data_IF_231876377460
#
_entry.id   IF_231876377460
#
_cell.length_a   1.000
_cell.length_b   1.000
_cell.length_c   1.000
_cell.angle_alpha   90.00
_cell.angle_beta   90.00
_cell.angle_gamma   90.00
#
_symmetry.space_group_name_H-M   'P 1'
#
loop_
_entity.id
_entity.type
_entity.pdbx_description
1 polymer ?
#
# COMPACT_ATOMS: atom_id res chain seq x y z
N UNK A 1 14.42 -7.58 -37.96
CA UNK A 1 13.45 -6.83 -37.68
C UNK A 1 12.59 -7.37 -36.58
N UNK A 2 12.36 -6.78 -35.40
CA UNK A 2 11.28 -7.38 -34.47
C UNK A 2 11.24 -8.76 -34.02
N UNK A 3 11.38 -9.19 -32.41
CA UNK A 3 11.40 -7.97 -31.40
C UNK A 3 11.79 -8.74 -30.31
N UNK A 4 12.75 -7.88 -29.33
CA UNK A 4 12.44 -8.51 -27.72
C UNK A 4 11.53 -8.53 -27.17
N UNK A 5 10.85 -8.98 -26.75
CA UNK A 5 9.92 -9.27 -25.75
C UNK A 5 10.77 -9.44 -24.63
N UNK A 6 10.83 -7.92 -24.11
CA UNK A 6 11.85 -7.74 -22.70
C UNK A 6 9.96 -8.46 -21.82
N UNK A 7 10.41 -9.52 -21.43
CA UNK A 7 9.85 -9.90 -20.10
C UNK A 7 10.40 -9.62 -18.84
N UNK A 8 10.04 -8.67 -18.67
CA UNK A 8 10.47 -7.82 -17.00
C UNK A 8 9.80 -9.11 -16.43
N UNK A 9 10.88 -9.33 -16.09
CA UNK A 9 10.48 -10.66 -14.69
C UNK A 9 10.18 -10.07 -13.64
N UNK A 10 8.95 -10.01 -12.93
CA UNK A 10 9.28 -9.65 -11.73
C UNK A 10 9.90 -10.50 -11.04
N UNK A 11 10.94 -9.77 -10.56
CA UNK A 11 12.07 -10.25 -9.18
C UNK A 11 11.76 -9.75 -8.27
N UNK A 12 11.02 -10.63 -7.29
CA UNK A 12 10.97 -10.39 -6.09
C UNK A 12 12.29 -9.82 -5.22
N UNK A 13 11.84 -8.52 -4.69
CA UNK A 13 12.77 -7.56 -4.07
C UNK A 13 13.03 -5.89 -4.98
N UNK A 14 12.36 -6.19 -6.18
CA UNK A 14 12.57 -5.33 -6.95
C UNK A 14 11.37 -4.05 -6.53
N UNK A 15 12.11 -2.66 -6.17
CA UNK A 15 10.94 -1.73 -5.88
C UNK A 15 10.75 -1.06 -6.60
N UNK A 16 9.20 -1.30 -6.92
CA UNK A 16 8.09 -0.15 -8.01
C UNK A 16 7.88 1.20 -7.32
N UNK A 17 8.82 1.91 -8.23
CA UNK A 17 8.49 3.31 -7.90
C UNK A 17 7.12 4.01 -8.29
N UNK A 18 6.43 4.47 -7.22
CA UNK A 18 5.33 5.11 -7.28
C UNK A 18 5.28 6.54 -7.59
N UNK A 19 5.51 7.20 -7.48
CA UNK A 19 6.01 8.45 -7.59
C UNK A 19 7.26 9.55 -6.90
N UNK A 20 7.58 10.85 -7.53
CA UNK A 20 8.70 12.04 -7.03
C UNK A 20 7.56 13.09 -7.11
N UNK A 21 8.36 14.11 -6.64
CA UNK A 21 8.02 15.55 -6.59
C UNK A 21 9.07 16.32 -6.00
N UNK A 22 9.09 17.46 -5.76
CA UNK A 22 10.11 18.37 -5.09
C UNK A 22 9.91 17.72 -3.57
N UNK A 23 9.17 17.71 -2.98
CA UNK A 23 9.10 17.18 -1.13
C UNK A 23 8.51 15.91 -1.41
N UNK A 24 8.35 14.71 -2.39
CA UNK A 24 7.99 13.60 -1.87
C UNK A 24 8.39 12.70 -2.57
N UNK A 25 8.97 11.60 -2.32
CA UNK A 25 9.57 10.13 -3.27
C UNK A 25 8.78 9.29 -2.29
N UNK A 26 8.34 8.33 -3.01
CA UNK A 26 7.42 7.44 -2.61
C UNK A 26 7.83 6.16 -4.03
N UNK A 27 7.97 4.68 -3.13
CA UNK A 27 8.13 3.14 -4.00
C UNK A 27 7.41 2.34 -2.67
N UNK A 28 7.54 1.53 -3.19
CA UNK A 28 6.95 0.25 -2.89
C UNK A 28 7.97 -1.48 -3.14
N UNK A 29 8.36 -2.37 -1.83
CA UNK A 29 8.38 -3.20 -2.15
C UNK A 29 7.15 -4.47 -1.94
N UNK A 30 7.45 -5.73 -2.38
CA UNK A 30 6.80 -6.83 -1.90
C UNK A 30 7.65 -7.31 -0.66
N UNK A 31 6.80 -7.63 0.34
CA UNK A 31 7.99 -8.05 1.83
C UNK A 31 7.64 -9.38 1.61
N UNK A 32 6.52 -9.97 1.02
CA UNK A 32 6.26 -11.23 0.55
C UNK A 32 7.06 -12.08 -0.52
N UNK A 33 7.80 -13.14 -0.88
CA UNK A 33 8.48 -13.90 -1.40
C UNK A 33 7.74 -13.91 -2.69
N UNK A 34 6.15 -14.23 -2.74
CA UNK A 34 5.74 -14.42 -4.08
C UNK A 34 5.09 -12.82 -4.33
N UNK A 35 5.40 -13.04 -5.81
CA UNK A 35 4.97 -12.36 -7.12
C UNK A 35 3.51 -11.80 -6.57
N UNK A 36 2.75 -10.79 -6.58
CA UNK A 36 1.48 -10.34 -6.31
C UNK A 36 1.16 -9.00 -7.18
N UNK A 37 -0.11 -9.14 -8.10
CA UNK A 37 -0.62 -8.04 -9.01
C UNK A 37 -1.54 -7.18 -7.85
N UNK A 38 -0.18 -6.03 -7.65
CA UNK A 38 -0.50 -4.72 -6.59
C UNK A 38 -0.14 -3.62 -7.81
N UNK A 39 -1.66 -2.78 -7.47
CA UNK A 39 -0.98 -1.40 -8.19
C UNK A 39 -1.66 -0.15 -7.86
N UNK A 40 -1.03 1.00 -7.18
CA UNK A 40 -1.16 1.63 -6.33
C UNK A 40 -0.58 3.07 -6.94
N UNK A 41 -1.68 3.91 -6.74
CA UNK A 41 -1.35 5.28 -7.40
C UNK A 41 -1.77 6.87 -6.47
N UNK A 42 -1.16 7.60 -6.21
CA UNK A 42 -1.03 8.47 -5.63
C UNK A 42 -1.54 9.88 -6.28
N UNK A 43 -2.52 11.04 -5.86
CA UNK A 43 -2.28 11.97 -7.04
C UNK A 43 -2.97 12.93 -6.02
N UNK A 44 -2.32 13.81 -6.36
CA UNK A 44 -1.39 14.58 -6.14
C UNK A 44 0.25 13.84 -5.37
N UNK A 45 1.03 13.14 -6.22
CA UNK A 45 2.36 12.64 -5.27
C UNK A 45 3.11 14.26 -4.61
N UNK A 46 2.41 14.51 -3.42
CA UNK A 46 2.99 15.52 -2.68
C UNK A 46 2.35 15.77 -1.21
N UNK A 47 3.13 16.52 -0.79
CA UNK A 47 2.35 15.75 0.96
C UNK A 47 2.55 17.50 1.96
N UNK A 48 2.93 18.53 0.69
CA UNK A 48 2.75 19.87 1.22
C UNK A 48 1.54 20.48 0.63
N UNK A 49 1.07 21.50 1.56
CA UNK A 49 -0.26 22.22 1.35
C UNK A 49 -1.60 21.51 0.58
N UNK A 50 -1.35 20.28 0.25
CA UNK A 50 -2.94 19.31 0.49
C UNK A 50 -3.28 18.82 1.34
N UNK A 51 -4.44 19.15 1.10
CA UNK A 51 -5.80 18.50 1.92
C UNK A 51 -6.15 17.11 1.42
N UNK A 52 -6.35 16.94 0.28
CA UNK A 52 -6.96 15.89 -0.52
C UNK A 52 -5.85 15.14 -1.51
N UNK A 53 -5.73 14.12 -1.26
CA UNK A 53 -5.17 12.94 -1.94
C UNK A 53 -6.18 11.82 -2.95
N UNK A 54 -5.98 11.67 -4.06
CA UNK A 54 -6.89 10.27 -4.52
C UNK A 54 -5.96 9.01 -4.57
N UNK A 55 -6.32 8.25 -3.85
CA UNK A 55 -5.68 7.25 -3.98
C UNK A 55 -6.56 5.97 -4.72
N UNK A 56 -5.82 5.56 -5.61
CA UNK A 56 -6.39 4.41 -6.69
C UNK A 56 -5.48 2.91 -6.22
N UNK A 57 -5.54 1.85 -5.81
CA UNK A 57 -5.41 0.49 -6.34
C UNK A 57 -6.03 -0.41 -7.00
N UNK A 58 -5.19 -1.03 -7.05
CA UNK A 58 -5.74 -2.13 -7.94
C UNK A 58 -4.84 -3.38 -7.41
N UNK A 59 -5.99 -4.56 -6.95
CA UNK A 59 -5.14 -5.79 -6.04
C UNK A 59 -6.00 -7.24 -7.04
N UNK A 60 -4.99 -7.91 -7.32
CA UNK A 60 -5.71 -9.55 -7.27
C UNK A 60 -5.32 -10.08 -5.68
N UNK A 61 -6.31 -10.87 -4.96
CA UNK A 61 -6.47 -11.38 -3.94
C UNK A 61 -5.76 -12.44 -4.42
N UNK A 62 -4.94 -13.37 -3.74
CA UNK A 62 -4.78 -14.80 -3.71
C UNK A 62 -5.74 -15.88 -3.06
N UNK A 63 -6.44 -15.50 -2.13
CA UNK A 63 -7.35 -16.06 -1.45
C UNK A 63 -8.43 -14.97 -0.80
N UNK A 64 -9.88 -15.72 -1.59
CA UNK A 64 -11.16 -15.38 -0.80
C UNK A 64 -10.79 -14.38 0.21
N UNK A 65 -11.63 -13.40 0.43
CA UNK A 65 -11.86 -12.02 1.44
C UNK A 65 -12.97 -12.62 1.79
N UNK A 66 -13.22 -13.17 2.72
CA UNK A 66 -14.44 -13.55 3.56
C UNK A 66 -13.73 -12.89 4.73
N UNK A 67 -12.60 -12.58 5.41
CA UNK A 67 -11.96 -11.60 6.55
C UNK A 67 -10.88 -11.74 5.73
N UNK A 68 -10.59 -10.10 6.64
CA UNK A 68 -9.53 -9.44 5.93
C UNK A 68 -9.06 -8.18 7.24
N UNK A 69 -7.68 -8.83 8.26
CA UNK A 69 -7.07 -8.40 9.17
C UNK A 69 -6.26 -7.31 8.43
N UNK A 70 -6.20 -6.05 8.48
CA UNK A 70 -5.15 -4.78 8.13
C UNK A 70 -4.02 -4.48 9.26
N UNK A 71 -2.89 -4.52 9.12
CA UNK A 71 -1.80 -4.02 9.82
C UNK A 71 -1.00 -3.21 8.78
N UNK A 72 -0.97 -1.75 10.12
CA UNK A 72 -0.71 -0.76 9.17
C UNK A 72 1.00 -0.44 10.16
N UNK A 73 1.82 -0.49 9.91
CA UNK A 73 3.46 0.33 10.95
C UNK A 73 4.00 1.27 10.20
N UNK A 74 3.80 1.86 11.03
CA UNK A 74 4.83 3.57 10.54
C UNK A 74 6.24 3.61 11.13
N UNK A 75 6.88 3.43 10.66
CA UNK A 75 8.45 3.78 11.33
C UNK A 75 9.16 4.70 10.48
N UNK A 76 9.47 5.92 11.93
CA UNK A 76 10.26 7.30 11.07
C UNK A 76 11.58 7.11 11.79
N UNK A 77 12.68 7.24 11.30
CA UNK A 77 14.05 7.51 11.38
C UNK A 77 14.57 5.69 12.34
N UNK A 78 13.77 4.81 12.00
CA UNK A 78 14.66 3.93 12.40
C UNK A 78 13.18 3.77 13.78
N UNK A 79 12.75 4.37 14.14
CA UNK A 79 11.49 4.31 15.25
C UNK A 79 10.22 3.65 14.97
N UNK A 80 9.69 2.81 15.75
CA UNK A 80 7.77 2.56 14.88
C UNK A 80 7.20 4.33 15.73
N UNK A 81 6.81 5.03 14.68
CA UNK A 81 5.66 5.72 15.00
C UNK A 81 4.63 5.54 15.14
N UNK A 82 3.48 4.46 14.39
CA UNK A 82 2.75 4.52 14.82
C UNK A 82 2.25 2.89 14.58
N UNK A 83 1.57 1.98 14.91
CA UNK A 83 1.06 0.55 14.68
C UNK A 83 -0.59 0.72 14.83
N UNK A 84 -0.77 0.36 14.13
CA UNK A 84 -2.64 0.15 13.78
C UNK A 84 -2.73 -0.84 13.60
N UNK A 85 -3.87 -1.59 14.15
CA UNK A 85 -4.67 -2.90 13.56
C UNK A 85 -6.19 -2.55 13.37
N UNK A 86 -6.96 -3.30 12.42
CA UNK A 86 -8.34 -3.06 12.26
C UNK A 86 -8.82 -4.55 11.37
N UNK A 87 -9.73 -4.79 11.59
CA UNK A 87 -10.60 -6.28 10.94
C UNK A 87 -11.53 -5.12 9.96
N UNK A 88 -11.04 -5.49 8.75
CA UNK A 88 -11.78 -4.82 7.64
C UNK A 88 -13.25 -5.32 7.46
N UNK A 89 -12.91 -6.92 7.13
CA UNK A 89 -13.74 -7.81 6.95
C UNK A 89 -13.68 -8.85 7.98
N UNK A 90 -15.16 -9.10 8.53
CA UNK A 90 -15.28 -10.32 9.54
C UNK A 90 -16.58 -11.18 8.84
N UNK A 91 -17.13 -10.90 7.85
CA UNK A 91 -17.83 -11.58 6.39
C UNK A 91 -18.03 -10.58 5.35
N UNK A 92 -18.46 -11.41 4.59
CA UNK A 92 -18.64 -11.27 2.99
C UNK A 92 -19.15 -10.62 2.86
N UNK A 93 -20.51 -9.71 3.65
CA UNK A 93 -21.22 -8.71 3.57
C UNK A 93 -21.13 -7.40 4.24
N UNK A 94 -19.73 -6.96 4.43
CA UNK A 94 -19.19 -6.09 5.61
C UNK A 94 -19.28 -4.58 4.41
N UNK A 95 -18.38 -3.68 5.15
CA UNK A 95 -19.01 -2.09 4.67
C UNK A 95 -18.34 -2.09 2.99
N UNK A 96 -17.10 -2.71 3.54
CA UNK A 96 -15.75 -2.54 2.39
C UNK A 96 -16.08 -3.35 1.02
N UNK A 97 -16.06 -2.86 -0.31
CA UNK A 97 -16.33 -3.67 -1.71
C UNK A 97 -15.33 -4.11 -1.67
N UNK A 98 -14.21 -4.68 -0.74
CA UNK A 98 -13.03 -5.42 -0.73
C UNK A 98 -13.97 -7.46 0.08
N UNK A 99 -14.26 -7.13 0.59
CA UNK A 99 -14.97 -8.43 1.60
C UNK A 99 -15.90 -9.11 0.29
N UNK A 100 -15.81 -10.47 0.65
CA UNK A 100 -16.63 -11.35 -0.06
C UNK A 100 -15.66 -11.61 -1.86
N UNK A 101 -14.94 -10.46 -1.67
CA UNK A 101 -14.23 -11.34 -3.12
C UNK A 101 -13.40 -12.11 -3.02
N UNK A 102 -13.22 -12.90 -4.07
CA UNK A 102 -13.28 -14.25 -4.39
C UNK A 102 -11.23 -14.05 -5.14
N UNK A 103 -10.95 -15.47 -4.48
CA UNK A 103 -9.55 -15.61 -5.29
C UNK A 103 -9.17 -15.24 -7.01
N UNK A 104 -8.57 -14.36 -7.26
CA UNK A 104 -8.41 -13.83 -8.93
C UNK A 104 -8.98 -12.82 -8.89
N UNK A 105 -10.35 -12.44 -8.52
CA UNK A 105 -10.82 -11.19 -8.98
C UNK A 105 -10.24 -9.94 -8.74
N UNK A 106 -10.13 -9.26 -9.66
CA UNK A 106 -9.52 -8.10 -9.76
C UNK A 106 -10.45 -6.84 -8.96
N UNK A 107 -9.65 -6.44 -7.80
CA UNK A 107 -10.38 -5.33 -7.02
C UNK A 107 -9.69 -3.92 -7.30
N UNK A 108 -10.36 -3.00 -7.89
CA UNK A 108 -10.32 -1.58 -8.43
C UNK A 108 -10.95 -0.82 -7.23
N UNK A 109 -10.45 0.02 -7.19
CA UNK A 109 -10.69 0.85 -5.83
C UNK A 109 -10.35 2.26 -6.26
N UNK A 110 -11.08 3.61 -5.51
CA UNK A 110 -10.45 4.76 -5.58
C UNK A 110 -10.67 5.34 -3.79
N UNK A 111 -10.35 6.41 -3.20
CA UNK A 111 -10.53 6.60 -2.49
C UNK A 111 -9.94 8.05 -2.22
N UNK A 112 -10.52 9.12 -1.54
CA UNK A 112 -10.16 10.05 -0.97
C UNK A 112 -9.67 10.45 0.49
N UNK A 113 -8.27 10.08 0.46
CA UNK A 113 -7.88 10.52 2.28
C UNK A 113 -7.99 12.25 1.83
N UNK A 114 -8.87 12.47 2.85
CA UNK A 114 -8.48 14.08 3.40
C UNK A 114 -7.69 13.87 4.63
N UNK A 115 -6.42 14.86 4.19
CA UNK A 115 -5.51 14.73 5.10
C UNK A 115 -6.03 15.73 5.96
N UNK A 116 -6.35 15.34 7.45
CA UNK A 116 -6.39 15.93 8.99
C UNK A 116 -4.85 17.35 8.41
N UNK A 117 -4.74 18.04 9.17
CA UNK A 117 -3.44 18.68 9.34
C UNK A 117 -2.26 18.14 10.35
N UNK A 118 -1.72 16.67 8.90
CA UNK A 118 -1.00 15.99 9.61
C UNK A 118 0.18 16.48 9.19
N UNK A 119 1.58 16.71 9.92
CA UNK A 119 2.56 17.55 9.60
C UNK A 119 3.70 16.03 9.37
N UNK A 120 4.54 15.58 8.31
CA UNK A 120 4.96 14.97 7.90
C UNK A 120 6.43 15.58 8.23
N UNK A 121 7.34 15.27 9.74
CA UNK A 121 8.30 15.75 9.44
C UNK A 121 9.32 15.37 8.24
N UNK A 122 10.65 16.21 8.01
CA UNK A 122 11.46 15.63 7.16
C UNK A 122 12.09 14.14 7.35
N UNK A 123 12.42 13.67 6.55
CA UNK A 123 13.82 11.69 6.97
C UNK A 123 12.42 10.68 6.13
N UNK A 124 12.94 9.75 6.68
CA UNK A 124 12.68 8.89 5.91
C UNK A 124 11.71 7.68 6.67
N UNK A 125 11.26 7.89 5.94
CA UNK A 125 9.44 6.83 6.49
C UNK A 125 9.50 5.30 6.15
N UNK A 126 9.27 4.16 6.51
CA UNK A 126 8.63 3.14 5.89
C UNK A 126 7.65 2.50 6.51
N UNK A 127 6.78 2.38 6.20
CA UNK A 127 5.33 1.89 5.89
C UNK A 127 5.22 0.24 5.77
N UNK A 128 4.86 -0.45 6.80
CA UNK A 128 4.43 -1.43 6.05
C UNK A 128 3.16 -2.00 6.30
N UNK A 129 2.53 -2.23 5.35
CA UNK A 129 0.73 -2.63 5.16
C UNK A 129 1.24 -4.23 4.96
N UNK A 130 -0.07 -5.23 6.24
CA UNK A 130 -0.17 -6.24 6.00
C UNK A 130 -1.74 -6.52 5.76
N UNK A 131 -1.72 -7.72 4.97
CA UNK A 131 -3.50 -8.13 5.15
C UNK A 131 -3.48 -9.73 5.95
N UNK A 132 -4.36 -10.06 6.39
CA UNK A 132 -4.13 -11.40 6.96
C UNK A 132 -6.07 -12.12 6.25
N UNK A 133 -5.78 -12.99 5.74
CA UNK A 133 -7.46 -13.96 5.84
C UNK A 133 -7.84 -14.53 7.02
N UNK A 134 -7.46 -14.06 8.44
CA UNK A 134 -7.51 -15.09 9.25
C UNK A 134 -7.25 -13.95 10.81
N UNK A 135 -7.92 -14.00 11.59
CA UNK A 135 -7.76 -13.48 12.88
C UNK A 135 -6.42 -13.74 13.50
N UNK A 136 -5.82 -14.73 13.52
CA UNK A 136 -4.17 -15.43 14.12
C UNK A 136 -3.14 -14.91 13.34
N UNK A 137 -3.58 -13.87 12.29
CA UNK A 137 -2.23 -13.06 11.32
C UNK A 137 -1.46 -14.68 10.94
N UNK A 138 -1.68 -15.70 10.40
CA UNK A 138 -1.22 -16.57 9.95
C UNK A 138 -0.82 -17.03 8.33
N UNK A 139 -2.29 -16.24 7.80
CA UNK A 139 -2.71 -16.42 6.65
C UNK A 139 -2.38 -15.16 5.79
N UNK A 140 -1.23 -14.80 5.10
CA UNK A 140 -1.11 -13.46 4.80
C UNK A 140 -1.30 -13.44 3.24
N UNK A 141 -2.12 -12.19 3.27
CA UNK A 141 -2.82 -12.28 1.64
C UNK A 141 -1.86 -11.00 1.09
N UNK A 142 -1.51 -10.06 1.43
CA UNK A 142 -0.79 -9.04 0.92
C UNK A 142 0.30 -8.38 1.73
N UNK A 143 1.38 -7.77 1.24
CA UNK A 143 2.18 -7.75 2.62
C UNK A 143 3.32 -6.81 1.38
N UNK A 144 3.40 -5.30 1.74
CA UNK A 144 3.88 -4.44 1.34
C UNK A 144 4.92 -3.70 2.13
N UNK A 145 5.95 -2.98 1.56
CA UNK A 145 6.98 -2.10 2.25
C UNK A 145 6.93 -1.01 0.99
N UNK A 146 6.50 0.33 1.74
CA UNK A 146 6.77 1.48 1.02
C UNK A 146 7.41 1.93 1.68
N UNK A 147 8.43 2.94 0.78
CA UNK A 147 9.90 3.48 1.71
C UNK A 147 9.01 5.00 1.17
N UNK A 148 8.63 5.89 2.05
CA UNK A 148 8.65 7.39 1.88
C UNK A 148 9.71 8.46 2.18
N UNK A 149 10.31 9.10 1.34
CA UNK A 149 11.21 9.73 1.66
C UNK A 149 10.28 11.15 1.75
N UNK A 150 10.36 12.10 2.88
CA UNK A 150 10.07 13.66 2.77
C UNK A 150 11.41 14.59 2.92
N UNK A 151 11.11 15.28 1.51
CA UNK A 151 11.93 15.78 0.98
C UNK A 151 12.27 17.18 1.66
N UNK A 152 11.37 18.03 2.26
CA UNK A 152 11.32 19.38 2.96
C UNK A 152 10.65 19.18 4.03
N UNK A 153 11.13 20.35 4.82
CA UNK A 153 10.05 19.85 6.52
C UNK A 153 8.50 21.06 5.77
N UNK A 154 7.32 20.99 6.51
CA UNK A 154 6.42 21.50 6.50
C UNK A 154 6.47 22.77 7.19
N UNK A 155 7.91 23.66 7.04
CA UNK A 155 8.33 25.06 7.38
C UNK A 155 9.33 25.67 6.28
#
# INVERSE_FOLDING_TARGET
>A
MFGLLFFILFTPGVSEFLCTSSDLELSYTFCDSTAQTFMFNLTPCSIMDKSIWKLSLTWIPRSDIIFLKAIFSVWYDGAKALHWKEVLCSGADDPYSVCGRLKGETVATSFNIKGAKIKFPKGNYRVILQGFSDDSENDMVLCLNFTMLVKQDAF
#
